data_IF_312388383460
#
_entry.id   IF_312388383460
#
_cell.length_a   1.000
_cell.length_b   1.000
_cell.length_c   1.000
_cell.angle_alpha   90.00
_cell.angle_beta   90.00
_cell.angle_gamma   90.00
#
_symmetry.space_group_name_H-M   'P 1'
#
loop_
_entity.id
_entity.type
_entity.pdbx_description
1 polymer ?
#
# COMPACT_ATOMS: atom_id res chain seq x y z
N UNK A 1 -20.83 23.68 -18.20
CA UNK A 1 -19.38 22.57 -18.44
C UNK A 1 -18.46 22.95 -17.18
N UNK A 2 -18.30 22.13 -16.61
CA UNK A 2 -17.62 21.63 -15.38
C UNK A 2 -16.39 21.97 -16.18
N UNK A 3 -15.20 22.34 -15.91
CA UNK A 3 -13.64 22.39 -16.69
C UNK A 3 -13.05 21.30 -15.46
N UNK A 4 -12.69 20.20 -16.65
CA UNK A 4 -11.80 19.00 -15.72
C UNK A 4 -11.10 18.97 -14.25
N UNK A 5 -11.41 18.24 -13.53
CA UNK A 5 -10.15 18.30 -11.93
C UNK A 5 -8.65 18.67 -12.78
N UNK A 6 -8.66 19.52 -12.53
CA UNK A 6 -6.85 20.03 -13.02
C UNK A 6 -6.17 19.62 -11.88
N UNK A 7 -4.83 18.72 -11.59
CA UNK A 7 -4.19 18.21 -11.02
C UNK A 7 -3.07 19.17 -11.32
N UNK A 8 -2.71 19.96 -10.13
CA UNK A 8 -1.40 20.88 -10.49
C UNK A 8 -0.69 20.33 -9.07
N UNK A 9 1.04 20.72 -9.45
CA UNK A 9 1.50 20.67 -8.57
C UNK A 9 2.77 21.91 -8.71
N UNK A 10 2.78 22.55 -7.38
CA UNK A 10 3.19 23.72 -6.93
C UNK A 10 4.01 23.70 -6.15
N UNK A 11 5.99 23.94 -6.77
CA UNK A 11 6.64 24.23 -5.47
C UNK A 11 6.16 25.07 -4.98
N UNK A 12 6.47 25.48 -3.69
CA UNK A 12 6.21 26.66 -2.72
C UNK A 12 7.26 27.47 -2.79
N UNK A 13 8.28 27.10 -2.96
CA UNK A 13 9.48 28.06 -2.62
C UNK A 13 9.87 28.53 -4.05
N UNK A 14 9.76 28.08 -5.03
CA UNK A 14 9.70 28.59 -6.36
C UNK A 14 8.76 28.86 -7.33
N UNK A 15 7.51 28.87 -7.11
CA UNK A 15 6.64 28.87 -7.67
C UNK A 15 6.12 28.29 -9.12
N UNK A 16 7.16 27.22 -9.41
CA UNK A 16 7.13 26.73 -10.49
C UNK A 16 6.11 25.40 -10.26
N UNK A 17 5.18 25.53 -11.68
CA UNK A 17 4.15 25.20 -11.66
C UNK A 17 4.51 23.68 -12.91
N UNK A 18 3.65 22.38 -12.44
CA UNK A 18 3.25 21.94 -13.14
C UNK A 18 2.46 20.84 -13.17
N UNK A 19 1.18 21.10 -14.31
CA UNK A 19 0.42 20.55 -14.79
C UNK A 19 0.13 19.53 -14.98
N UNK A 20 -0.92 18.33 -14.41
CA UNK A 20 -0.84 17.14 -15.17
C UNK A 20 -2.38 17.16 -15.09
N UNK A 21 -2.35 16.79 -16.82
CA UNK A 21 -3.61 16.04 -17.57
C UNK A 21 -4.66 15.00 -16.65
N UNK A 22 -5.20 15.20 -15.45
CA UNK A 22 -6.11 14.15 -15.24
C UNK A 22 -7.46 14.29 -15.14
N UNK A 23 -8.23 13.57 -17.02
CA UNK A 23 -9.70 13.99 -17.29
C UNK A 23 -10.98 14.00 -16.06
N UNK A 24 -10.71 12.94 -15.46
CA UNK A 24 -11.10 12.49 -14.49
C UNK A 24 -11.65 12.83 -12.89
N UNK A 25 -12.25 13.28 -11.94
CA UNK A 25 -12.82 13.71 -10.95
C UNK A 25 -11.66 13.04 -9.78
N UNK A 26 -11.08 14.09 -9.05
CA UNK A 26 -9.98 12.70 -8.15
C UNK A 26 -11.03 13.61 -6.86
N UNK A 27 -10.39 11.77 -6.30
CA UNK A 27 -11.67 11.66 -5.12
C UNK A 27 -9.93 12.38 -3.66
N UNK A 28 -8.89 11.00 -3.76
CA UNK A 28 -7.67 11.07 -3.09
C UNK A 28 -6.64 11.53 -3.98
N UNK A 29 -5.21 12.33 -2.84
CA UNK A 29 -4.10 11.88 -3.08
C UNK A 29 -3.24 11.58 -2.01
N UNK A 30 -1.90 10.83 -2.84
CA UNK A 30 -1.43 10.48 -1.64
C UNK A 30 0.32 10.56 -2.33
N UNK A 31 1.23 10.95 -1.88
CA UNK A 31 2.80 10.96 -2.36
C UNK A 31 3.32 9.62 -1.88
N UNK A 32 4.12 9.75 -2.65
CA UNK A 32 5.02 8.34 -2.44
C UNK A 32 6.32 8.88 -1.41
N UNK A 33 6.54 8.26 -0.19
CA UNK A 33 8.05 8.49 0.66
C UNK A 33 8.74 9.29 0.31
N UNK A 34 9.32 8.11 -1.32
CA UNK A 34 10.43 8.75 -1.33
C UNK A 34 10.56 9.62 -2.67
N UNK A 35 9.20 10.49 -2.38
CA UNK A 35 9.20 11.46 -2.98
C UNK A 35 9.42 11.98 -4.71
N UNK A 36 8.89 10.31 -5.23
CA UNK A 36 8.75 10.88 -7.03
C UNK A 36 7.94 10.40 -7.52
N UNK A 37 6.30 10.01 -7.05
CA UNK A 37 5.60 9.40 -7.20
C UNK A 37 4.46 9.70 -6.82
N UNK A 38 3.31 10.35 -7.25
CA UNK A 38 1.67 11.06 -6.55
C UNK A 38 1.16 9.61 -7.52
N UNK A 39 0.36 9.42 -6.69
CA UNK A 39 -1.12 8.44 -6.51
C UNK A 39 -2.09 9.25 -6.10
N UNK A 40 -3.16 8.80 -7.57
CA UNK A 40 -4.43 9.74 -7.69
C UNK A 40 -5.69 8.65 -8.12
N UNK A 41 -6.43 8.75 -6.66
CA UNK A 41 -7.62 8.39 -7.23
C UNK A 41 -8.97 9.51 -7.84
N UNK A 42 -9.61 8.10 -9.17
CA UNK A 42 -10.14 9.27 -9.89
C UNK A 42 -11.95 8.57 -9.40
N UNK A 43 -12.99 8.92 -10.03
CA UNK A 43 -14.53 8.43 -10.10
C UNK A 43 -14.57 7.42 -11.11
N UNK A 44 -13.46 7.25 -12.19
CA UNK A 44 -13.52 6.07 -12.69
C UNK A 44 -13.02 4.78 -12.76
N UNK A 45 -12.62 4.58 -11.28
CA UNK A 45 -12.49 3.69 -10.18
C UNK A 45 -11.06 3.23 -10.83
N UNK A 46 -10.18 4.56 -11.42
CA UNK A 46 -8.56 4.05 -11.01
C UNK A 46 -7.66 4.44 -10.01
N UNK A 47 -6.87 4.06 -9.83
CA UNK A 47 -5.20 4.77 -9.53
C UNK A 47 -4.31 5.40 -10.78
N UNK A 48 -4.21 6.22 -10.77
CA UNK A 48 -3.18 6.49 -11.62
C UNK A 48 -2.17 7.25 -10.97
N UNK A 49 -0.36 7.17 -11.32
CA UNK A 49 0.69 6.73 -10.06
C UNK A 49 1.27 7.96 -11.96
N UNK A 50 1.61 9.38 -10.89
CA UNK A 50 2.38 10.22 -11.33
C UNK A 50 3.51 10.59 -11.41
N UNK A 51 4.69 10.60 -12.34
CA UNK A 51 5.53 11.68 -11.81
C UNK A 51 5.26 12.62 -11.70
N UNK A 52 6.41 13.82 -10.90
CA UNK A 52 6.81 14.74 -10.86
C UNK A 52 6.98 16.03 -11.97
N UNK A 53 7.17 15.10 -13.01
CA UNK A 53 7.48 15.79 -14.42
C UNK A 53 6.00 15.74 -15.20
N UNK A 54 5.32 15.32 -14.58
CA UNK A 54 3.74 15.15 -15.24
C UNK A 54 3.48 14.07 -15.85
N UNK A 55 4.28 12.73 -15.82
CA UNK A 55 4.00 11.79 -17.10
C UNK A 55 3.70 10.89 -16.13
N UNK A 56 2.41 9.90 -16.41
CA UNK A 56 1.48 8.69 -16.45
C UNK A 56 2.69 7.90 -16.23
N UNK A 57 3.04 7.67 -14.72
CA UNK A 57 3.69 6.22 -14.69
C UNK A 57 3.12 4.82 -14.70
N UNK A 58 1.59 4.96 -14.72
CA UNK A 58 1.21 3.74 -14.55
C UNK A 58 -0.51 4.17 -14.03
N UNK A 59 -0.94 2.75 -14.53
CA UNK A 59 -2.65 3.10 -14.00
C UNK A 59 -2.94 1.69 -13.68
N UNK A 60 -4.09 1.40 -12.24
CA UNK A 60 -4.22 0.70 -11.55
C UNK A 60 -6.21 0.34 -11.50
N UNK A 61 -6.37 -0.17 -12.94
CA UNK A 61 -8.34 -0.07 -12.33
C UNK A 61 -8.70 -1.04 -11.53
N UNK A 62 -9.46 -0.10 -10.47
CA UNK A 62 -10.36 -1.45 -9.26
C UNK A 62 -11.75 -1.38 -9.68
N UNK A 63 -12.23 -2.35 -8.90
CA UNK A 63 -13.48 -3.18 -9.10
C UNK A 63 -14.49 -1.70 -8.74
N UNK A 64 -14.11 -0.80 -7.84
CA UNK A 64 -14.89 0.11 -7.28
C UNK A 64 -14.83 1.44 -6.69
N UNK A 65 -14.81 2.55 -6.42
CA UNK A 65 -14.41 3.66 -6.39
C UNK A 65 -13.53 4.15 -4.50
N UNK A 66 -12.44 3.85 -4.52
CA UNK A 66 -11.56 3.67 -3.52
C UNK A 66 -11.92 4.94 -2.67
N UNK A 67 -12.45 5.42 -1.35
CA UNK A 67 -12.32 5.94 -0.28
C UNK A 67 -10.92 6.53 0.17
N UNK A 68 -10.09 5.78 0.32
CA UNK A 68 -8.95 6.11 0.68
C UNK A 68 -7.68 5.45 0.73
N UNK A 69 -6.78 6.13 0.03
CA UNK A 69 -5.23 5.54 -0.55
C UNK A 69 -3.96 5.71 0.98
N UNK A 70 -3.25 4.72 0.79
CA UNK A 70 -1.92 4.90 1.76
C UNK A 70 -0.62 4.17 0.82
N UNK A 71 0.12 4.99 0.64
CA UNK A 71 1.65 4.84 0.30
C UNK A 71 2.50 3.47 0.89
N UNK A 72 2.96 2.86 0.51
CA UNK A 72 3.60 2.21 1.75
C UNK A 72 4.84 2.83 2.52
N UNK A 73 5.84 2.74 3.25
CA UNK A 73 7.02 3.45 3.62
C UNK A 73 7.99 3.35 2.44
N UNK A 74 8.28 1.91 2.18
CA UNK A 74 8.73 1.50 0.65
C UNK A 74 8.76 2.26 -0.52
N UNK A 75 7.67 3.45 -0.55
CA UNK A 75 7.16 3.79 -1.74
C UNK A 75 6.76 2.30 -2.81
N UNK A 76 6.82 1.16 -2.45
CA UNK A 76 6.62 0.16 -3.58
C UNK A 76 5.01 -0.03 -3.99
N UNK A 77 3.89 -0.16 -2.29
CA UNK A 77 3.06 -0.76 -2.72
C UNK A 77 1.96 0.54 -1.84
N UNK A 78 0.68 0.26 -2.71
CA UNK A 78 -0.51 1.09 -1.93
C UNK A 78 -1.40 0.08 -1.47
N UNK A 79 -2.01 0.86 -0.65
CA UNK A 79 -2.90 0.42 0.39
C UNK A 79 -4.43 0.86 -0.19
N UNK A 80 -5.37 0.43 -0.26
CA UNK A 80 -6.97 1.04 -1.02
C UNK A 80 -7.89 0.55 -0.49
N UNK A 81 -8.37 1.10 0.23
CA UNK A 81 -9.42 1.24 1.01
C UNK A 81 -11.08 1.56 0.32
N UNK A 82 -11.50 0.60 0.66
CA UNK A 82 -12.91 -0.13 0.19
C UNK A 82 -13.89 0.27 1.23
N UNK A 83 -14.93 0.22 1.28
CA UNK A 83 -16.24 0.66 1.66
C UNK A 83 -15.77 -0.64 2.64
N UNK A 84 -15.56 -1.97 2.46
CA UNK A 84 -15.59 -3.24 3.05
C UNK A 84 -14.70 -4.07 3.30
N UNK A 85 -13.73 -3.55 2.78
CA UNK A 85 -12.13 -3.93 2.76
C UNK A 85 -11.07 -3.40 2.66
N UNK A 86 -9.88 -3.51 2.42
CA UNK A 86 -9.13 -3.01 1.85
C UNK A 86 -7.85 -4.04 0.96
N UNK A 87 -7.09 -3.65 0.29
CA UNK A 87 -6.41 -3.99 -0.24
C UNK A 87 -5.28 -3.94 -1.02
N UNK A 88 -3.93 -4.40 -1.36
CA UNK A 88 -2.73 -3.52 -1.22
C UNK A 88 -2.46 -4.11 -2.35
N UNK A 89 -1.52 -3.42 -3.49
CA UNK A 89 -1.59 -3.01 -4.57
C UNK A 89 0.22 -2.93 -4.71
N UNK A 90 0.96 -3.62 -5.58
CA UNK A 90 1.67 -3.28 -6.14
C UNK A 90 1.76 -2.11 -7.25
N UNK A 91 2.70 -1.03 -7.44
CA UNK A 91 2.88 0.01 -8.09
C UNK A 91 2.61 -0.39 -9.96
N UNK A 92 2.71 -1.55 -10.22
CA UNK A 92 2.57 -2.24 -11.75
C UNK A 92 1.04 -3.11 -11.61
N UNK A 93 0.47 -2.95 -10.25
CA UNK A 93 -0.76 -3.32 -9.98
C UNK A 93 -1.15 -4.75 -10.19
N UNK A 94 -0.27 -5.18 -9.64
CA UNK A 94 -0.52 -6.78 -8.83
C UNK A 94 -1.55 -6.62 -7.37
N UNK A 95 -2.42 -7.23 -7.45
CA UNK A 95 -2.97 -7.13 -5.99
C UNK A 95 -2.02 -8.41 -5.38
N UNK A 96 -1.21 -8.25 -3.97
CA UNK A 96 -0.73 -8.90 -3.24
C UNK A 96 -1.73 -9.41 -2.20
N UNK A 97 -2.81 -8.57 -1.40
CA UNK A 97 -3.23 -8.93 -0.36
C UNK A 97 -4.72 -8.12 -0.19
N UNK A 98 -5.79 -8.74 0.45
CA UNK A 98 -6.88 -8.36 0.34
C UNK A 98 -7.74 -8.71 1.89
N UNK A 99 -8.27 -7.35 2.71
CA UNK A 99 -9.08 -8.06 4.15
C UNK A 99 -9.86 -7.78 4.18
N UNK A 100 -11.07 -8.17 4.49
CA UNK A 100 -12.29 -7.97 4.72
C UNK A 100 -12.39 -6.61 6.01
N UNK A 101 -13.16 -5.90 5.69
CA UNK A 101 -12.87 -4.93 7.43
C UNK A 101 -14.11 -4.95 7.95
N UNK A 102 -14.77 -4.55 9.34
CA UNK A 102 -16.41 -4.48 9.41
C UNK A 102 -16.94 -3.13 8.52
N UNK A 103 -18.02 -3.28 8.06
CA UNK A 103 -18.45 -2.41 7.29
C UNK A 103 -19.02 -0.92 8.42
N UNK A 104 -18.65 -0.81 9.80
CA UNK A 104 -18.79 0.73 10.18
C UNK A 104 -17.18 1.41 10.42
N UNK A 105 -16.23 0.87 9.62
CA UNK A 105 -15.18 1.48 9.61
C UNK A 105 -14.38 2.31 7.63
N UNK A 106 -15.29 3.00 7.83
CA UNK A 106 -15.04 4.06 6.36
C UNK A 106 -14.41 5.68 7.29
N UNK A 107 -12.94 4.66 7.48
CA UNK A 107 -11.85 5.98 8.10
C UNK A 107 -10.77 5.86 7.34
N UNK A 108 -9.99 6.26 7.98
CA UNK A 108 -8.33 6.34 7.50
C UNK A 108 -7.34 5.03 6.99
N UNK A 109 -6.89 4.58 6.19
CA UNK A 109 -5.87 4.12 6.07
C UNK A 109 -4.16 4.27 6.05
N UNK A 110 -3.58 3.42 6.98
CA UNK A 110 -2.40 4.11 7.09
C UNK A 110 -1.45 2.97 7.52
N UNK A 111 0.04 3.19 6.83
CA UNK A 111 0.80 2.52 6.88
C UNK A 111 1.88 2.57 8.29
N UNK A 112 2.39 2.22 9.38
CA UNK A 112 3.49 1.81 10.17
C UNK A 112 4.52 2.54 9.47
N UNK A 113 5.27 3.87 9.95
CA UNK A 113 6.46 4.39 9.76
C UNK A 113 7.53 2.62 9.28
N UNK A 114 7.18 1.49 9.47
CA UNK A 114 8.12 0.66 9.45
C UNK A 114 7.60 -0.36 8.38
N UNK A 115 6.75 -0.32 8.53
CA UNK A 115 5.96 -0.96 7.12
C UNK A 115 5.20 -2.05 7.36
N UNK A 116 5.51 -2.84 9.28
CA UNK A 116 5.41 -3.85 9.44
C UNK A 116 3.40 -3.84 10.18
N UNK A 117 3.01 -2.86 9.99
CA UNK A 117 1.79 -3.02 10.65
C UNK A 117 0.71 -1.90 9.82
N UNK A 118 -0.67 -2.12 9.72
CA UNK A 118 -1.53 -1.20 8.91
C UNK A 118 -2.56 -0.97 9.75
N UNK A 119 -2.96 0.27 10.09
CA UNK A 119 -3.88 0.97 10.47
C UNK A 119 -5.46 0.87 9.96
N UNK A 120 -6.31 0.69 9.84
CA UNK A 120 -7.89 1.27 9.84
C UNK A 120 -8.51 1.37 10.06
N UNK A 121 -8.99 2.83 10.06
CA UNK A 121 -9.92 3.08 11.44
C UNK A 121 -11.04 4.83 11.08
N UNK A 122 -12.17 4.52 11.72
CA UNK A 122 -12.72 6.04 11.99
C UNK A 122 -12.87 6.02 13.85
N UNK A 123 -14.02 5.14 14.27
CA UNK A 123 -14.30 5.16 15.46
C UNK A 123 -13.83 4.37 16.54
N UNK A 124 -13.45 3.61 15.09
CA UNK A 124 -12.86 2.03 15.74
C UNK A 124 -11.65 1.79 15.17
N UNK A 125 -10.26 1.88 15.65
CA UNK A 125 -9.39 1.34 15.13
C UNK A 125 -8.94 -0.13 15.34
N UNK A 126 -8.43 -0.39 13.84
CA UNK A 126 -8.03 -1.89 13.57
C UNK A 126 -6.23 -2.10 13.22
N UNK A 127 -5.73 -2.67 13.82
CA UNK A 127 -4.55 -2.86 13.76
C UNK A 127 -4.18 -4.38 12.74
N UNK A 128 -3.59 -4.15 11.73
CA UNK A 128 -3.39 -5.59 10.78
C UNK A 128 -1.49 -5.74 10.42
N UNK A 129 -1.08 -7.28 10.96
CA UNK A 129 0.02 -7.32 10.64
C UNK A 129 0.10 -7.43 9.27
N UNK A 130 1.18 -6.58 8.56
CA UNK A 130 1.58 -6.39 7.19
C UNK A 130 3.34 -7.14 7.06
N UNK A 131 2.89 -8.54 7.48
CA UNK A 131 4.53 -9.69 7.40
C UNK A 131 4.61 -10.01 6.11
N UNK A 132 6.01 -9.33 5.82
CA UNK A 132 6.52 -10.19 4.24
C UNK A 132 6.96 -11.47 4.50
N UNK A 133 7.14 -11.98 3.55
CA UNK A 133 7.61 -13.36 3.43
C UNK A 133 8.53 -14.30 4.56
N UNK A 134 9.59 -13.11 4.64
CA UNK A 134 11.18 -13.61 5.70
C UNK A 134 10.30 -13.53 6.61
N UNK A 135 9.68 -12.34 7.43
CA UNK A 135 9.29 -12.66 8.89
C UNK A 135 7.94 -13.68 9.47
N UNK A 136 7.61 -14.00 7.97
CA UNK A 136 6.42 -15.25 8.23
C UNK A 136 7.10 -16.36 8.36
N UNK A 137 8.07 -16.78 7.36
CA UNK A 137 9.38 -17.76 7.38
C UNK A 137 9.91 -17.85 9.29
N UNK A 138 10.28 -16.54 9.29
CA UNK A 138 11.09 -16.53 10.56
C UNK A 138 10.20 -16.89 12.02
N UNK A 139 8.87 -16.38 11.82
CA UNK A 139 8.15 -17.09 12.38
C UNK A 139 7.41 -18.32 12.62
N UNK A 140 7.65 -18.95 11.14
CA UNK A 140 7.26 -20.40 11.71
C UNK A 140 8.59 -21.05 12.10
N UNK A 141 9.48 -20.87 12.15
CA UNK A 141 11.11 -21.18 12.32
C UNK A 141 10.87 -21.34 13.80
N UNK A 142 10.83 -20.09 14.74
CA UNK A 142 10.52 -19.88 15.78
C UNK A 142 9.61 -20.43 16.60
N UNK A 143 8.17 -20.98 16.20
CA UNK A 143 7.49 -21.89 16.85
C UNK A 143 8.02 -23.57 16.65
N UNK A 144 8.65 -24.04 15.63
CA UNK A 144 9.39 -24.89 15.21
C UNK A 144 10.74 -25.35 16.14
N UNK A 145 11.44 -24.04 17.11
CA UNK A 145 12.26 -24.60 17.11
C UNK A 145 12.67 -25.29 18.13
N UNK A 146 11.87 -25.65 19.15
CA UNK A 146 11.91 -26.90 20.35
C UNK A 146 11.73 -28.67 19.29
N UNK A 147 10.75 -28.59 18.80
CA UNK A 147 10.48 -29.63 17.63
C UNK A 147 11.88 -29.79 16.65
N UNK A 148 12.58 -28.92 15.87
CA UNK A 148 13.95 -29.17 15.47
C UNK A 148 14.75 -29.53 16.14
N UNK A 149 15.04 -29.28 17.41
CA UNK A 149 16.01 -29.37 18.27
C UNK A 149 16.56 -30.66 18.98
N UNK A 150 15.01 -31.61 18.78
CA UNK A 150 14.63 -32.78 18.88
C UNK A 150 15.33 -33.67 17.58
N UNK A 151 15.06 -33.63 16.43
CA UNK A 151 15.12 -33.60 15.08
C UNK A 151 15.44 -33.43 13.96
N UNK A 152 17.15 -33.34 14.60
CA UNK A 152 17.67 -32.59 13.23
C UNK A 152 17.99 -32.84 11.55
N UNK A 153 17.56 -33.98 11.54
CA UNK A 153 17.26 -34.12 10.45
C UNK A 153 16.31 -33.55 9.55
N UNK A 154 14.82 -33.18 10.31
CA UNK A 154 14.18 -32.47 9.76
C UNK A 154 14.63 -30.80 9.17
N UNK A 155 15.22 -30.81 10.56
CA UNK A 155 15.52 -29.22 10.50
C UNK A 155 16.65 -28.92 9.18
N UNK A 156 17.57 -30.23 8.77
CA UNK A 156 18.58 -30.34 7.78
C UNK A 156 17.33 -30.08 6.39
N UNK A 157 15.99 -30.34 6.02
CA UNK A 157 15.26 -30.23 5.11
C UNK A 157 14.84 -28.67 5.28
N UNK A 158 14.55 -28.48 6.24
CA UNK A 158 14.07 -26.55 6.34
C UNK A 158 15.23 -25.79 5.91
N UNK A 159 16.28 -25.57 5.09
CA UNK A 159 16.82 -24.98 4.84
C UNK A 159 16.91 -23.35 5.31
N UNK A 160 15.48 -22.74 5.42
CA UNK A 160 14.99 -21.08 5.58
C UNK A 160 15.45 -21.06 7.65
N UNK A 161 15.20 -22.33 8.52
CA UNK A 161 15.17 -22.45 9.25
C UNK A 161 16.83 -22.54 10.01
N UNK A 162 17.64 -22.21 9.19
CA UNK A 162 19.28 -23.26 9.28
C UNK A 162 20.11 -21.85 9.05
N UNK A 163 19.54 -20.41 8.61
CA UNK A 163 20.32 -19.27 8.79
C UNK A 163 20.03 -18.62 9.65
N UNK A 164 20.91 -18.16 10.76
CA UNK A 164 20.68 -17.03 11.36
C UNK A 164 20.34 -15.85 10.47
N UNK A 165 18.85 -15.66 10.91
CA UNK A 165 18.53 -14.34 10.71
C UNK A 165 19.53 -12.86 11.06
N UNK A 166 19.97 -12.73 10.27
CA UNK A 166 21.26 -11.60 10.48
C UNK A 166 20.33 -10.06 10.61
#
# INVERSE_FOLDING_TARGET
>A
MWKGSNLSLRNIKTNKLVEINNPEEIITVDFSPDSKLLAVTNTDNSIRIWDFSGNLVNEIKLLQVPSRIAFSPDSQQIAVLDPNEFTIWTLDGKQIAKHTIPEENQGKIVFSPDGKYIATGQSKVFIWQNKNLNELLATGCDWLQEYLTTRPQEKEKLKVCQEEVK
#
